data_IF_614672290881
#
_entry.id   IF_614672290881
#
_cell.length_a   1.000
_cell.length_b   1.000
_cell.length_c   1.000
_cell.angle_alpha   90.00
_cell.angle_beta   90.00
_cell.angle_gamma   90.00
#
_symmetry.space_group_name_H-M   'P 1'
#
loop_
_entity.id
_entity.type
_entity.pdbx_description
1 polymer ?
#
# COMPACT_ATOMS: atom_id res chain seq x y z
N UNK A 1 10.16 12.12 6.16
CA UNK A 1 8.71 10.88 5.40
C UNK A 1 9.10 10.21 4.72
N UNK A 2 9.54 9.74 3.99
CA UNK A 2 8.97 8.92 3.23
C UNK A 2 10.03 7.12 4.10
N UNK A 3 11.11 7.89 4.28
CA UNK A 3 11.94 6.51 4.71
C UNK A 3 11.28 6.11 6.57
N UNK A 4 11.03 6.89 7.25
CA UNK A 4 10.65 7.39 8.15
C UNK A 4 9.14 6.01 8.31
N UNK A 5 8.26 6.22 7.16
CA UNK A 5 7.52 5.31 7.38
C UNK A 5 7.13 4.42 6.33
N UNK A 6 8.57 3.51 5.43
CA UNK A 6 9.06 2.63 4.37
C UNK A 6 8.12 2.86 3.40
N UNK A 7 7.72 4.46 2.62
CA UNK A 7 6.35 4.19 1.94
C UNK A 7 6.76 3.89 0.76
N UNK A 8 5.53 3.69 -0.16
CA UNK A 8 5.64 2.72 -1.25
C UNK A 8 4.55 3.65 -2.05
N UNK A 9 3.96 2.73 -3.36
CA UNK A 9 2.99 3.45 -3.97
C UNK A 9 2.57 2.67 -5.13
N UNK A 10 2.02 3.15 -6.02
CA UNK A 10 1.55 2.38 -7.47
C UNK A 10 2.67 1.70 -8.00
N UNK A 11 3.57 2.67 -8.41
CA UNK A 11 4.38 1.71 -9.35
C UNK A 11 5.55 0.98 -7.97
N UNK A 12 5.80 0.65 -6.67
CA UNK A 12 6.03 -0.26 -5.80
C UNK A 12 6.00 -2.03 -6.12
N UNK A 13 4.81 -1.67 -7.31
CA UNK A 13 4.98 -3.72 -7.31
C UNK A 13 5.87 -4.28 -8.49
N UNK A 14 6.66 -2.95 -8.76
CA UNK A 14 8.04 -3.36 -9.52
C UNK A 14 9.12 -2.81 -9.16
N UNK A 15 8.78 -1.92 -8.51
CA UNK A 15 10.12 -1.01 -7.74
C UNK A 15 10.68 -1.30 -6.39
N UNK A 16 9.40 -2.18 -5.57
CA UNK A 16 9.79 -2.29 -4.17
C UNK A 16 9.19 -0.97 -3.39
N UNK A 17 9.42 -0.80 -1.83
CA UNK A 17 9.09 -0.01 -1.19
C UNK A 17 10.29 0.93 -0.79
N UNK A 18 10.58 2.27 -0.01
CA UNK A 18 11.61 2.97 0.01
C UNK A 18 12.67 2.20 0.78
N UNK A 19 12.75 0.84 1.27
CA UNK A 19 13.73 0.59 2.14
C UNK A 19 15.06 0.02 1.37
N UNK A 20 14.43 -0.47 -0.14
CA UNK A 20 15.61 -1.32 -0.98
C UNK A 20 15.88 -0.19 -1.36
N UNK A 21 15.67 1.09 -1.48
CA UNK A 21 16.45 2.48 -2.50
C UNK A 21 17.27 3.36 -1.08
N UNK A 22 17.32 3.22 -0.14
CA UNK A 22 18.00 3.79 1.47
C UNK A 22 19.79 2.79 1.35
N UNK A 23 20.47 3.90 1.20
CA UNK A 23 21.80 3.61 1.14
C UNK A 23 22.69 4.14 2.44
N UNK A 24 22.60 4.84 2.42
CA UNK A 24 22.79 5.35 4.19
C UNK A 24 21.71 6.66 4.47
N UNK A 25 21.44 6.29 5.93
CA UNK A 25 20.69 7.52 6.70
C UNK A 25 21.71 8.27 8.29
N UNK A 26 21.39 9.67 8.17
CA UNK A 26 22.24 10.18 9.57
C UNK A 26 20.48 10.03 9.99
N UNK A 27 20.62 10.13 11.60
CA UNK A 27 19.31 10.27 12.42
C UNK A 27 20.35 10.23 14.07
N UNK A 28 19.26 11.65 13.97
CA UNK A 28 19.83 12.99 15.69
C UNK A 28 18.80 11.75 16.76
N UNK A 29 19.42 11.64 17.55
CA UNK A 29 18.73 11.01 18.50
C UNK A 29 18.09 11.67 19.55
N UNK A 30 17.41 11.16 20.68
CA UNK A 30 16.40 12.43 21.58
C UNK A 30 17.20 12.97 22.71
N UNK A 31 18.76 12.42 22.41
CA UNK A 31 19.80 13.43 23.23
C UNK A 31 20.54 14.54 22.42
N UNK A 32 20.41 14.56 21.39
CA UNK A 32 21.13 15.22 20.47
C UNK A 32 22.30 14.41 19.73
N UNK A 33 22.69 13.72 20.12
CA UNK A 33 23.80 12.36 19.34
C UNK A 33 23.32 12.03 18.18
N UNK A 34 24.02 11.43 17.32
CA UNK A 34 24.11 10.96 15.94
C UNK A 34 24.42 9.92 15.54
N UNK A 35 23.25 9.02 14.69
CA UNK A 35 23.64 7.60 14.26
C UNK A 35 23.59 7.82 12.88
N UNK A 36 24.89 7.33 12.31
CA UNK A 36 24.93 7.17 10.88
C UNK A 36 25.06 5.92 10.63
N UNK A 37 24.49 5.34 9.62
CA UNK A 37 23.94 4.50 9.00
C UNK A 37 23.97 4.30 7.61
N UNK A 38 24.94 2.96 7.26
CA UNK A 38 25.51 2.79 5.23
C UNK A 38 24.94 1.18 5.56
N UNK A 39 24.67 0.70 4.59
CA UNK A 39 23.93 -0.47 3.78
C UNK A 39 24.97 -1.11 3.80
N UNK A 40 24.91 -2.00 4.02
CA UNK A 40 26.02 -3.34 4.22
C UNK A 40 27.34 -3.38 5.28
N UNK A 41 27.37 -2.20 6.00
CA UNK A 41 28.20 -2.00 7.40
C UNK A 41 28.06 -2.65 8.50
N UNK A 42 26.91 -2.80 9.31
CA UNK A 42 26.07 -3.17 10.48
C UNK A 42 25.17 -4.12 10.47
N UNK A 43 25.25 -5.45 10.97
CA UNK A 43 24.43 -6.28 11.15
C UNK A 43 24.22 -6.58 12.51
N UNK A 44 22.86 -7.01 12.54
CA UNK A 44 22.75 -7.79 13.76
C UNK A 44 22.69 -9.48 13.76
N UNK A 45 23.06 -10.19 14.92
CA UNK A 45 23.97 -11.57 14.79
C UNK A 45 22.69 -12.13 15.47
N UNK A 46 22.27 -12.93 14.98
CA UNK A 46 21.06 -13.87 16.16
C UNK A 46 20.15 -13.24 16.47
N UNK A 47 19.84 -11.38 16.48
CA UNK A 47 19.04 -10.47 16.60
C UNK A 47 20.07 -9.77 17.75
N UNK A 48 21.58 -9.71 18.41
CA UNK A 48 21.83 -9.23 18.80
C UNK A 48 22.59 -8.31 17.63
N UNK A 49 22.39 -6.70 18.35
CA UNK A 49 23.43 -5.69 17.67
C UNK A 49 24.21 -4.86 18.32
N UNK A 50 25.35 -4.21 17.74
CA UNK A 50 25.68 -3.19 18.74
C UNK A 50 25.98 -2.10 17.93
N UNK A 51 25.88 -1.02 18.15
CA UNK A 51 25.75 0.36 17.33
C UNK A 51 26.57 1.39 17.89
N UNK A 52 27.40 2.32 17.22
CA UNK A 52 28.52 3.39 17.53
C UNK A 52 27.49 4.55 17.35
N UNK A 53 27.36 5.98 18.04
CA UNK A 53 27.13 6.90 17.61
C UNK A 53 28.31 8.01 17.15
N UNK A 54 28.18 9.02 16.75
CA UNK A 54 29.64 9.66 16.07
C UNK A 54 30.03 10.49 17.79
N UNK A 55 29.58 10.51 18.66
CA UNK A 55 30.42 10.73 20.07
C UNK A 55 31.53 9.51 20.33
N UNK A 56 30.53 8.15 19.81
CA UNK A 56 31.49 7.23 20.43
C UNK A 56 30.93 6.15 21.34
N UNK A 57 29.44 6.93 21.87
CA UNK A 57 28.52 5.91 22.67
C UNK A 57 28.05 4.77 22.18
N UNK A 58 28.04 3.62 22.69
CA UNK A 58 27.67 2.54 22.30
C UNK A 58 25.96 2.42 22.83
N UNK A 59 25.20 1.77 21.76
CA UNK A 59 24.32 1.38 21.67
C UNK A 59 23.65 -0.02 21.42
N UNK A 60 23.46 -1.13 21.98
CA UNK A 60 23.60 -2.58 22.02
C UNK A 60 22.70 -2.85 22.65
N UNK A 61 21.65 -4.38 22.11
CA UNK A 61 20.86 -4.39 23.06
C UNK A 61 20.14 -5.77 21.64
N UNK A 62 19.18 -6.53 22.16
CA UNK A 62 18.46 -7.69 20.99
C UNK A 62 17.34 -6.79 20.48
N UNK A 63 17.08 -7.50 19.29
CA UNK A 63 15.82 -7.05 18.12
C UNK A 63 14.72 -7.84 18.54
N UNK A 64 13.77 -7.22 18.59
CA UNK A 64 12.76 -7.97 19.15
C UNK A 64 12.17 -9.60 18.36
N UNK A 65 11.76 -10.16 19.14
CA UNK A 65 11.34 -11.75 18.43
C UNK A 65 10.00 -11.64 17.62
N UNK A 66 10.16 -11.51 16.37
CA UNK A 66 8.94 -11.24 15.86
C UNK A 66 9.11 -11.95 14.49
N UNK A 67 7.70 -12.33 13.81
CA UNK A 67 7.68 -12.93 12.75
C UNK A 67 7.32 -11.73 11.94
N UNK A 68 8.04 -11.19 11.05
CA UNK A 68 7.77 -10.73 9.67
C UNK A 68 6.60 -11.40 8.30
N UNK A 69 5.65 -10.76 8.23
CA UNK A 69 4.88 -11.21 6.99
C UNK A 69 5.41 -11.41 6.08
N UNK A 70 5.29 -12.40 4.98
CA UNK A 70 6.07 -12.74 3.88
C UNK A 70 5.54 -11.85 2.75
N UNK A 71 4.85 -10.96 3.23
CA UNK A 71 3.61 -9.96 2.43
C UNK A 71 4.26 -8.34 2.17
N UNK A 72 3.79 -7.15 0.85
CA UNK A 72 3.52 -5.69 1.77
C UNK A 72 3.66 -5.23 3.06
N UNK A 73 4.63 -4.92 4.05
CA UNK A 73 4.04 -4.31 5.17
C UNK A 73 4.99 -3.56 5.66
N UNK A 74 4.45 -2.63 6.55
CA UNK A 74 5.06 -1.07 6.94
C UNK A 74 4.28 -1.25 8.21
N UNK A 75 4.05 -2.49 8.88
CA UNK A 75 3.71 -2.81 10.33
C UNK A 75 4.64 -2.55 11.20
N UNK A 76 4.59 -1.84 12.40
CA UNK A 76 5.81 -1.83 13.05
C UNK A 76 7.50 -1.64 12.42
N UNK A 77 8.46 -2.03 13.05
CA UNK A 77 9.79 -2.08 13.08
C UNK A 77 9.79 -3.29 11.86
N UNK A 78 10.74 -2.96 11.41
CA UNK A 78 11.23 -3.94 9.97
C UNK A 78 12.02 -4.72 11.08
N UNK A 79 12.22 -6.12 11.53
CA UNK A 79 13.12 -6.74 12.38
C UNK A 79 13.14 -8.31 11.82
N UNK A 80 14.60 -8.42 11.23
CA UNK A 80 15.20 -10.03 10.75
C UNK A 80 15.86 -10.32 11.78
N UNK A 81 16.38 -11.52 12.07
CA UNK A 81 17.32 -12.07 12.68
C UNK A 81 18.55 -11.45 12.69
N UNK A 82 19.26 -11.60 11.06
CA UNK A 82 20.52 -11.05 10.66
C UNK A 82 20.24 -10.15 10.28
N UNK A 83 19.61 -8.90 10.03
CA UNK A 83 19.44 -8.00 9.50
C UNK A 83 20.38 -6.53 9.32
N UNK A 84 20.84 -5.65 7.98
CA UNK A 84 21.16 -4.72 8.37
C UNK A 84 20.18 -3.45 9.41
N UNK A 85 20.96 -3.16 9.98
CA UNK A 85 20.78 -1.99 11.36
C UNK A 85 20.31 -0.65 10.65
N UNK A 86 20.62 -0.69 9.58
CA UNK A 86 19.75 1.17 8.74
C UNK A 86 18.54 0.58 8.62
N UNK A 87 18.35 -1.19 8.35
CA UNK A 87 16.51 -1.35 7.87
C UNK A 87 15.73 -1.05 9.20
N UNK A 88 16.01 -0.91 10.60
CA UNK A 88 15.64 -0.44 11.82
C UNK A 88 15.07 1.08 11.85
N UNK A 89 15.89 1.88 11.30
CA UNK A 89 15.54 3.05 11.29
C UNK A 89 14.58 3.24 9.85
N UNK A 90 14.58 2.30 9.52
CA UNK A 90 13.45 2.70 7.82
C UNK A 90 11.98 1.84 8.33
N UNK A 91 10.83 2.91 8.43
CA UNK A 91 9.64 2.04 8.55
C UNK A 91 9.54 2.32 10.29
N UNK A 92 10.77 3.08 11.11
CA UNK A 92 10.51 3.75 12.30
C UNK A 92 9.51 4.64 13.13
N UNK A 93 9.02 5.68 11.94
CA UNK A 93 7.70 6.47 12.35
C UNK A 93 8.08 7.49 13.42
N UNK A 94 9.59 7.93 13.38
CA UNK A 94 9.89 8.83 13.85
C UNK A 94 10.20 8.59 15.81
N UNK A 95 9.97 7.36 16.08
CA UNK A 95 10.07 6.70 17.48
C UNK A 95 11.47 6.49 17.66
N UNK A 96 12.77 6.26 16.85
CA UNK A 96 13.86 5.91 17.52
C UNK A 96 15.27 7.14 16.96
N UNK A 97 14.80 8.00 16.54
CA UNK A 97 15.57 9.54 16.05
C UNK A 97 14.61 10.25 15.13
N UNK A 98 15.32 11.02 14.88
CA UNK A 98 15.38 12.08 13.34
C UNK A 98 15.74 12.01 12.25
N UNK A 99 15.54 12.00 11.25
CA UNK A 99 16.31 11.33 10.19
C UNK A 99 16.70 12.54 9.60
N UNK A 100 17.74 13.44 9.35
CA UNK A 100 18.10 14.39 8.25
C UNK A 100 18.86 14.41 7.21
N UNK A 101 19.52 12.98 7.08
CA UNK A 101 20.32 13.10 5.45
C UNK A 101 19.73 11.77 5.48
N UNK A 102 19.59 11.70 3.89
CA UNK A 102 19.58 10.19 3.36
C UNK A 102 20.05 10.27 2.03
N UNK A 103 21.07 9.10 1.46
CA UNK A 103 21.63 8.69 0.24
C UNK A 103 20.45 8.04 -0.19
N UNK A 104 19.43 7.82 -1.39
CA UNK A 104 19.24 7.34 -2.53
C UNK A 104 20.12 6.51 -3.58
N UNK A 105 19.93 5.22 -3.56
CA UNK A 105 20.13 4.56 -4.76
C UNK A 105 19.16 5.25 -6.01
N UNK A 106 19.48 5.55 -7.32
CA UNK A 106 19.15 6.05 -8.12
C UNK A 106 19.18 4.83 -9.29
N UNK A 107 18.08 4.75 -10.24
CA UNK A 107 17.59 3.86 -10.87
C UNK A 107 17.74 4.96 -12.58
N UNK A 108 18.33 4.23 -13.87
CA UNK A 108 17.68 5.50 -15.18
C UNK A 108 16.25 5.26 -15.58
N UNK A 109 15.79 6.48 -15.92
CA UNK A 109 14.54 6.78 -16.01
C UNK A 109 13.79 5.58 -17.59
N UNK A 110 13.06 5.27 -17.10
CA UNK A 110 12.64 4.17 -18.34
C UNK A 110 12.47 4.83 -19.77
N UNK A 111 13.03 4.25 -20.79
CA UNK A 111 12.73 4.89 -22.16
C UNK A 111 11.34 5.06 -22.43
N UNK A 112 10.75 4.33 -22.28
CA UNK A 112 9.35 3.68 -22.48
C UNK A 112 8.29 3.61 -21.84
N UNK A 113 7.38 4.22 -21.36
CA UNK A 113 5.76 4.48 -20.39
C UNK A 113 4.77 4.26 -21.55
N UNK A 114 3.97 2.68 -20.72
CA UNK A 114 2.79 2.73 -21.48
C UNK A 114 1.52 2.17 -20.20
N UNK A 115 0.54 2.20 -20.67
CA UNK A 115 -0.64 1.43 -19.77
C UNK A 115 -1.42 1.10 -20.72
N UNK A 116 -3.30 0.79 -19.88
CA UNK A 116 -4.12 1.06 -20.12
C UNK A 116 -4.87 0.64 -18.77
N UNK A 117 -6.32 1.15 -19.00
CA UNK A 117 -7.43 0.74 -17.73
C UNK A 117 -8.36 0.16 -19.07
N UNK A 118 -8.75 -1.11 -18.08
CA UNK A 118 -9.69 -2.13 -18.98
C UNK A 118 -10.65 -1.99 -17.66
N UNK A 119 -12.07 -2.19 -18.30
CA UNK A 119 -13.12 -2.12 -17.51
C UNK A 119 -13.98 -3.26 -17.97
N UNK A 120 -14.10 -4.50 -16.94
CA UNK A 120 -14.79 -5.42 -17.00
C UNK A 120 -16.23 -5.54 -16.20
N UNK A 121 -17.20 -6.25 -16.94
CA UNK A 121 -18.15 -6.46 -16.87
C UNK A 121 -18.91 -7.17 -15.37
N UNK A 122 -17.81 -7.70 -14.73
CA UNK A 122 -17.78 -8.62 -12.91
C UNK A 122 -16.22 -8.43 -12.36
N UNK A 123 -16.12 -8.75 -11.21
CA UNK A 123 -14.83 -8.88 -10.61
C UNK A 123 -14.11 -9.89 -10.65
N UNK A 124 -15.06 -10.99 -11.01
CA UNK A 124 -14.25 -12.58 -11.24
C UNK A 124 -13.13 -12.27 -12.70
N UNK A 125 -13.81 -11.76 -13.53
CA UNK A 125 -13.10 -11.26 -14.51
C UNK A 125 -11.67 -10.69 -14.73
N UNK A 126 -12.03 -9.21 -13.67
CA UNK A 126 -11.13 -8.41 -13.46
C UNK A 126 -9.70 -9.39 -12.55
N UNK A 127 -10.31 -10.16 -11.48
CA UNK A 127 -9.18 -10.80 -10.49
C UNK A 127 -8.76 -12.02 -11.31
N UNK A 128 -9.28 -12.56 -12.53
CA UNK A 128 -8.60 -13.77 -13.33
C UNK A 128 -7.50 -13.14 -14.09
N UNK A 129 -8.15 -11.27 -14.70
CA UNK A 129 -7.07 -10.73 -15.55
C UNK A 129 -5.92 -10.25 -14.20
N UNK A 130 -5.96 -10.09 -13.35
CA UNK A 130 -4.86 -9.10 -12.42
C UNK A 130 -3.80 -10.97 -12.37
N UNK A 131 -4.47 -11.59 -12.13
CA UNK A 131 -3.96 -12.99 -11.52
C UNK A 131 -2.98 -13.11 -13.30
N UNK A 132 -3.42 -13.33 -14.10
CA UNK A 132 -2.64 -13.60 -15.04
C UNK A 132 -1.51 -12.68 -15.59
N UNK A 133 -1.73 -11.26 -15.76
CA UNK A 133 -0.77 -10.16 -15.94
C UNK A 133 0.45 -9.66 -14.77
N UNK A 134 0.07 -10.43 -13.20
CA UNK A 134 0.96 -10.56 -12.25
C UNK A 134 1.86 -11.28 -12.25
N UNK A 135 1.55 -12.17 -13.45
CA UNK A 135 2.27 -13.57 -13.63
C UNK A 135 2.03 -15.25 -12.76
N UNK A 136 1.15 -15.03 -12.71
CA UNK A 136 0.37 -16.53 -12.52
C UNK A 136 -0.08 -17.34 -14.14
N UNK A 137 0.04 -18.96 -13.23
CA UNK A 137 -0.64 -19.69 -14.18
C UNK A 137 -2.24 -19.60 -14.26
N UNK A 138 -2.89 -18.84 -14.98
CA UNK A 138 -3.94 -18.58 -15.59
C UNK A 138 -5.01 -19.92 -16.78
N UNK A 139 -5.68 -20.67 -16.17
CA UNK A 139 -6.10 -21.72 -17.40
C UNK A 139 -6.89 -20.74 -18.77
N UNK A 140 -6.05 -20.73 -19.71
CA UNK A 140 -6.37 -20.36 -20.59
C UNK A 140 -5.41 -18.84 -21.45
N UNK A 141 -5.12 -18.68 -20.61
CA UNK A 141 -4.18 -16.96 -20.57
C UNK A 141 -2.78 -17.18 -20.75
N UNK A 142 -1.85 -16.67 -21.92
CA UNK A 142 -0.76 -16.26 -21.76
C UNK A 142 -0.05 -16.12 -20.59
N UNK A 143 1.21 -15.52 -20.55
CA UNK A 143 2.40 -15.10 -19.13
C UNK A 143 3.03 -13.78 -19.87
N UNK A 144 2.85 -12.41 -19.18
CA UNK A 144 3.86 -11.59 -19.88
C UNK A 144 5.39 -11.50 -20.15
N UNK A 145 6.16 -10.66 -21.08
CA UNK A 145 7.43 -10.80 -21.32
C UNK A 145 7.50 -9.90 -20.73
N UNK A 146 7.42 -9.00 -20.14
CA UNK A 146 7.47 -7.47 -19.44
C UNK A 146 6.48 -7.64 -17.78
N UNK A 147 7.42 -7.50 -16.82
CA UNK A 147 6.65 -7.60 -15.60
C UNK A 147 5.74 -5.66 -15.62
N UNK A 148 4.10 -5.55 -14.90
CA UNK A 148 3.76 -4.60 -14.90
C UNK A 148 4.80 -3.60 -13.94
N UNK A 149 5.01 -2.13 -14.02
CA UNK A 149 4.99 -1.77 -13.08
C UNK A 149 4.17 -0.94 -12.46
N UNK A 150 3.16 -1.03 -12.27
CA UNK A 150 1.98 -1.08 -11.15
C UNK A 150 0.24 -2.02 -11.62
N UNK A 151 -0.19 -2.60 -11.01
CA UNK A 151 -1.91 -3.05 -10.90
C UNK A 151 -2.57 -2.86 -10.14
N UNK A 152 -3.49 -1.58 -10.64
CA UNK A 152 -4.31 -0.78 -9.66
C UNK A 152 -6.13 -1.25 -9.82
N UNK A 153 -6.46 -1.43 -8.92
CA UNK A 153 -7.91 -2.21 -9.08
C UNK A 153 -9.38 -0.85 -8.12
N UNK A 154 -10.52 -1.10 -9.34
CA UNK A 154 -11.70 0.21 -8.97
C UNK A 154 -12.69 -0.70 -9.02
N UNK A 155 -13.68 -1.05 -7.67
CA UNK A 155 -14.30 -1.85 -7.64
C UNK A 155 -15.89 -1.01 -8.48
N UNK A 156 -16.89 -1.50 -8.63
CA UNK A 156 -18.21 -0.88 -8.91
C UNK A 156 -18.64 0.42 -8.61
N UNK A 157 -18.45 0.46 -7.09
CA UNK A 157 -18.90 1.69 -6.46
C UNK A 157 -17.85 2.94 -6.68
N UNK A 158 -16.48 2.90 -6.82
CA UNK A 158 -15.33 3.69 -7.09
C UNK A 158 -16.09 4.11 -8.55
N UNK A 159 -16.15 3.12 -9.72
CA UNK A 159 -16.87 3.93 -10.66
C UNK A 159 -18.21 4.40 -10.82
N UNK A 160 -19.34 4.28 -9.71
CA UNK A 160 -20.09 4.66 -9.71
C UNK A 160 -19.86 6.22 -8.91
N UNK A 161 -19.15 6.08 -8.17
CA UNK A 161 -18.86 7.69 -7.79
C UNK A 161 -17.96 8.54 -8.52
N UNK A 162 -17.22 7.94 -9.69
CA UNK A 162 -16.50 8.81 -10.67
C UNK A 162 -17.80 9.29 -11.43
N UNK A 163 -18.11 8.73 -11.60
CA UNK A 163 -19.98 9.10 -12.71
C UNK A 163 -20.88 10.03 -11.99
N UNK A 164 -20.79 9.66 -10.70
CA UNK A 164 -21.80 10.53 -10.27
C UNK A 164 -20.43 12.37 -10.10
N UNK A 165 -19.15 12.00 -9.87
CA UNK A 165 -18.34 13.38 -9.83
C UNK A 165 -18.35 13.83 -11.07
N UNK A 166 -18.34 13.41 -11.67
CA UNK A 166 -18.20 13.79 -13.21
C UNK A 166 -19.59 14.71 -13.59
N UNK A 167 -20.81 13.86 -13.32
CA UNK A 167 -21.70 14.42 -13.66
C UNK A 167 -21.81 16.01 -12.96
N UNK A 168 -21.76 15.58 -11.60
CA UNK A 168 -21.82 17.12 -10.45
C UNK A 168 -20.97 18.35 -10.43
N UNK A 169 -19.55 18.21 -10.89
CA UNK A 169 -18.57 18.79 -10.79
C UNK A 169 -17.38 19.12 -12.05
N UNK A 170 -17.34 20.42 -12.72
CA UNK A 170 -16.46 20.51 -13.34
C UNK A 170 -14.97 19.89 -13.06
N UNK A 171 -14.33 20.05 -12.26
CA UNK A 171 -13.03 19.54 -11.71
C UNK A 171 -12.91 17.71 -12.60
N UNK A 172 -13.62 17.12 -12.28
CA UNK A 172 -14.10 15.51 -13.05
C UNK A 172 -14.03 15.47 -14.15
N UNK A 173 -14.35 16.74 -15.23
CA UNK A 173 -14.52 17.35 -16.42
C UNK A 173 -13.80 16.28 -17.79
N UNK A 174 -12.15 15.98 -16.70
CA UNK A 174 -11.23 15.00 -17.90
C UNK A 174 -11.19 14.24 -17.57
N UNK A 175 -12.24 13.54 -16.60
CA UNK A 175 -11.80 11.74 -15.91
C UNK A 175 -12.73 11.49 -17.31
N UNK A 176 -12.12 10.58 -18.06
CA UNK A 176 -13.16 10.19 -19.37
C UNK A 176 -14.39 9.07 -18.58
N UNK A 177 -15.43 9.15 -20.05
CA UNK A 177 -16.64 9.12 -19.54
C UNK A 177 -17.07 7.28 -19.24
N UNK A 178 -17.00 6.91 -18.34
CA UNK A 178 -17.23 5.32 -18.01
C UNK A 178 -19.06 4.96 -18.07
N UNK A 179 -18.65 3.85 -19.25
CA UNK A 179 -20.06 3.50 -19.21
C UNK A 179 -20.80 2.59 -18.21
N UNK A 180 -21.96 2.62 -18.07
CA UNK A 180 -22.90 2.09 -16.55
C UNK A 180 -23.21 0.56 -17.16
N UNK A 181 -22.26 0.06 -17.58
CA UNK A 181 -22.34 -1.35 -17.93
C UNK A 181 -21.30 -1.91 -17.68
N UNK A 182 -20.06 -1.39 -17.12
CA UNK A 182 -18.99 -1.71 -16.52
C UNK A 182 -18.82 -1.73 -14.85
N UNK A 183 -18.71 -2.89 -14.47
CA UNK A 183 -18.83 -3.16 -12.87
C UNK A 183 -17.25 -3.11 -12.30
N UNK A 184 -15.99 -3.21 -13.17
CA UNK A 184 -14.92 -2.40 -12.23
C UNK A 184 -13.77 -2.54 -13.39
N UNK A 185 -12.87 -2.05 -12.94
CA UNK A 185 -11.68 -1.44 -13.95
C UNK A 185 -10.11 -2.22 -13.26
N UNK A 186 -9.11 -2.31 -13.75
CA UNK A 186 -8.07 -2.22 -13.67
C UNK A 186 -7.03 -1.45 -14.40
N UNK A 187 -6.78 -0.79 -13.64
CA UNK A 187 -5.26 0.15 -14.27
C UNK A 187 -4.14 -0.81 -14.61
N UNK A 188 -3.45 -0.86 -15.66
CA UNK A 188 -1.69 -1.66 -15.87
C UNK A 188 -0.74 -0.80 -16.52
N UNK A 189 -0.06 -0.30 -15.76
CA UNK A 189 1.21 0.37 -16.25
C UNK A 189 2.29 0.03 -16.53
N UNK A 190 3.42 -0.22 -17.24
CA UNK A 190 4.41 -0.89 -17.88
C UNK A 190 5.46 0.05 -18.07
N UNK A 191 7.02 0.20 -17.56
CA UNK A 191 8.49 0.78 -17.87
C UNK A 191 9.05 0.18 -18.71
N UNK A 192 9.26 0.15 -19.68
CA UNK A 192 10.15 -0.57 -20.88
C UNK A 192 11.76 0.36 -20.99
N UNK A 193 12.45 -0.99 -21.76
CA UNK A 193 13.66 0.09 -22.10
C UNK A 193 13.33 0.45 -22.90
N UNK A 194 12.71 0.33 -23.78
CA UNK A 194 12.86 1.04 -25.45
C UNK A 194 11.49 0.61 -26.31
N UNK A 195 10.65 0.93 -26.92
CA UNK A 195 9.29 1.31 -27.41
C UNK A 195 8.81 -0.02 -27.94
N UNK A 196 9.97 -1.11 -28.42
CA UNK A 196 9.52 -2.36 -29.19
C UNK A 196 8.84 -3.17 -27.91
N UNK A 197 9.67 -3.22 -27.06
CA UNK A 197 9.67 -4.02 -25.63
C UNK A 197 8.14 -3.48 -24.76
N UNK A 198 7.67 -2.04 -25.04
CA UNK A 198 6.58 -2.00 -24.33
C UNK A 198 5.17 -2.27 -25.26
N UNK A 199 5.34 -2.23 -26.65
CA UNK A 199 4.35 -2.87 -27.71
C UNK A 199 3.79 -4.07 -27.57
N UNK A 200 5.39 -4.82 -27.52
CA UNK A 200 5.14 -6.44 -27.48
C UNK A 200 4.09 -6.62 -25.88
N UNK A 201 4.74 -6.15 -25.04
CA UNK A 201 3.68 -6.23 -23.49
C UNK A 201 2.37 -5.45 -23.99
N UNK A 202 1.87 -4.77 -24.65
CA UNK A 202 1.01 -4.26 -24.88
C UNK A 202 0.17 -5.36 -25.54
N UNK A 203 0.44 -5.86 -26.55
CA UNK A 203 -0.09 -6.62 -27.32
C UNK A 203 -0.26 -8.31 -26.61
N UNK A 204 1.02 -8.61 -25.98
CA UNK A 204 0.49 -9.59 -24.80
C UNK A 204 -1.12 -9.52 -24.22
N UNK A 205 -1.07 -8.46 -23.65
CA UNK A 205 -2.26 -7.66 -22.53
C UNK A 205 -3.03 -8.12 -23.88
N UNK A 206 -3.48 -7.34 -24.98
CA UNK A 206 -4.68 -7.62 -25.62
C UNK A 206 -5.11 -8.85 -25.83
N UNK A 207 -3.95 -9.81 -26.33
CA UNK A 207 -4.42 -11.27 -26.36
C UNK A 207 -5.24 -11.86 -25.08
N UNK A 208 -4.70 -11.74 -24.31
CA UNK A 208 -5.35 -11.77 -22.92
C UNK A 208 -6.67 -11.98 -22.93
N UNK A 209 -6.73 -10.31 -22.63
CA UNK A 209 -8.01 -9.42 -23.19
C UNK A 209 -9.20 -10.34 -23.74
N UNK A 210 -8.76 -10.25 -25.49
CA UNK A 210 -9.56 -11.68 -26.17
C UNK A 210 -10.01 -12.44 -25.63
N UNK A 211 -9.39 -13.57 -25.10
CA UNK A 211 -9.65 -14.38 -24.35
C UNK A 211 -10.54 -14.63 -23.04
N UNK A 212 -10.37 -13.52 -22.02
CA UNK A 212 -11.57 -13.38 -21.61
C UNK A 212 -12.62 -12.42 -22.14
N UNK A 213 -12.86 -12.34 -23.57
CA UNK A 213 -14.04 -11.63 -24.00
C UNK A 213 -14.27 -9.97 -23.57
N UNK A 214 -12.84 -9.08 -23.22
CA UNK A 214 -12.88 -8.24 -22.99
C UNK A 214 -12.85 -6.97 -24.38
N UNK A 215 -13.70 -6.24 -24.76
CA UNK A 215 -13.62 -5.81 -26.14
C UNK A 215 -12.83 -4.77 -26.01
N UNK A 216 -12.04 -3.98 -27.14
CA UNK A 216 -11.38 -3.03 -27.56
C UNK A 216 -11.62 -1.54 -26.85
N UNK A 217 -13.55 -1.28 -27.10
CA UNK A 217 -14.45 -0.64 -26.78
C UNK A 217 -14.37 -0.27 -25.06
N UNK A 218 -14.10 -1.07 -24.11
CA UNK A 218 -13.72 -1.34 -22.56
C UNK A 218 -12.77 -1.27 -22.29
N UNK A 219 -11.50 -0.67 -22.97
CA UNK A 219 -9.74 -0.63 -22.88
C UNK A 219 -9.80 0.66 -23.22
N UNK A 220 -9.24 1.58 -22.42
CA UNK A 220 -8.36 3.02 -22.47
C UNK A 220 -6.95 2.72 -22.47
N UNK A 221 -6.30 3.06 -23.69
CA UNK A 221 -4.95 2.90 -23.76
C UNK A 221 -3.87 4.15 -23.92
N UNK A 222 -3.04 3.86 -23.06
CA UNK A 222 -2.23 5.12 -22.63
C UNK A 222 -0.21 4.86 -23.36
N UNK A 223 -0.43 5.22 -24.24
CA UNK A 223 0.85 4.65 -24.64
C UNK A 223 1.37 6.66 -25.61
N UNK A 224 0.78 7.25 -25.18
CA UNK A 224 1.44 8.43 -25.20
C UNK A 224 1.43 9.59 -23.86
N UNK A 225 2.13 11.02 -24.10
CA UNK A 225 2.35 11.86 -22.37
C UNK A 225 1.02 12.29 -22.33
N UNK A 226 -0.23 12.66 -23.27
CA UNK A 226 -1.47 13.07 -22.66
C UNK A 226 -2.35 11.88 -22.09
N UNK A 227 -2.50 10.32 -22.94
CA UNK A 227 -3.07 9.31 -22.36
C UNK A 227 -2.58 9.22 -21.14
N UNK A 228 -0.95 9.28 -20.68
CA UNK A 228 -0.51 8.70 -19.27
C UNK A 228 -1.13 9.71 -18.25
N UNK A 229 -1.39 11.09 -18.66
CA UNK A 229 -1.93 11.90 -17.91
C UNK A 229 -3.17 11.93 -17.31
N UNK A 230 -3.92 11.78 -18.45
CA UNK A 230 -5.63 10.85 -18.11
C UNK A 230 -5.18 10.17 -17.57
N UNK A 231 -4.73 8.64 -17.80
CA UNK A 231 -4.41 7.52 -16.57
C UNK A 231 -4.23 8.00 -15.26
N UNK A 232 -3.29 8.88 -14.97
CA UNK A 232 -3.00 9.12 -13.66
C UNK A 232 -4.00 10.08 -13.31
N UNK A 233 -4.44 11.17 -13.76
CA UNK A 233 -6.14 11.77 -13.43
C UNK A 233 -7.05 10.91 -12.99
N UNK A 234 -7.34 9.60 -13.93
CA UNK A 234 -8.34 8.84 -12.98
C UNK A 234 -8.07 8.03 -11.73
N UNK A 235 -6.85 6.92 -11.74
CA UNK A 235 -6.59 6.93 -10.30
C UNK A 235 -6.56 8.05 -9.39
N UNK A 236 -6.24 9.11 -9.21
CA UNK A 236 -6.65 9.90 -8.34
C UNK A 236 -7.64 10.63 -7.81
N UNK A 237 -8.54 10.97 -9.13
CA UNK A 237 -9.74 10.82 -8.84
C UNK A 237 -10.65 10.37 -8.00
N UNK A 238 -10.54 8.99 -8.12
CA UNK A 238 -11.13 8.21 -6.46
C UNK A 238 -11.07 8.59 -5.09
N UNK A 239 -9.71 8.59 -4.81
CA UNK A 239 -9.07 9.50 -3.44
C UNK A 239 -9.62 10.65 -3.47
N UNK A 240 -9.67 11.03 -4.32
CA UNK A 240 -10.15 12.63 -4.26
C UNK A 240 -11.56 12.75 -4.52
N UNK A 241 -12.47 12.13 -4.95
CA UNK A 241 -13.69 12.07 -5.17
C UNK A 241 -14.22 11.77 -3.25
N UNK A 242 -13.88 10.75 -2.84
CA UNK A 242 -14.10 10.39 -1.54
C UNK A 242 -13.71 11.17 -0.97
N UNK A 243 -12.84 11.96 -0.42
CA UNK A 243 -12.34 12.90 0.51
C UNK A 243 -13.50 14.24 0.12
N UNK A 244 -13.55 15.02 -0.97
CA UNK A 244 -14.88 15.79 -1.01
C UNK A 244 -16.23 15.14 -0.29
N UNK A 245 -17.06 14.11 -0.49
CA UNK A 245 -17.59 13.12 -0.07
C UNK A 245 -17.94 13.16 1.32
N UNK A 246 -16.37 12.97 2.38
CA UNK A 246 -16.51 13.08 3.58
C UNK A 246 -17.22 14.32 3.88
N UNK A 247 -16.02 15.15 3.46
CA UNK A 247 -15.82 16.93 3.52
C UNK A 247 -17.26 17.20 3.51
N UNK A 248 -17.98 16.93 2.35
CA UNK A 248 -19.81 17.10 2.63
C UNK A 248 -20.88 16.58 3.72
N UNK A 249 -19.81 15.68 3.94
CA UNK A 249 -20.59 14.60 5.28
C UNK A 249 -20.86 15.32 6.54
N UNK A 250 -19.31 15.78 6.80
CA UNK A 250 -18.90 16.26 7.88
C UNK A 250 -19.87 17.62 8.25
N UNK A 251 -20.26 18.43 7.09
CA UNK A 251 -21.62 19.39 7.11
C UNK A 251 -22.22 18.98 8.00
N UNK A 252 -23.17 17.76 8.32
CA UNK A 252 -24.05 17.61 8.98
C UNK A 252 -23.64 16.89 10.49
N UNK A 253 -22.70 15.88 10.04
CA UNK A 253 -21.74 14.81 11.32
C UNK A 253 -20.51 15.39 11.18
N UNK A 254 -20.25 16.19 12.02
CA UNK A 254 -18.68 17.03 12.00
C UNK A 254 -17.54 16.26 12.31
N UNK A 255 -17.70 15.18 13.52
CA UNK A 255 -17.22 13.84 13.52
C UNK A 255 -16.47 12.68 12.36
N UNK A 256 -17.78 12.72 11.36
CA UNK A 256 -17.43 11.88 10.63
C UNK A 256 -15.87 11.75 10.07
N UNK A 257 -15.45 10.41 9.41
CA UNK A 257 -14.20 10.22 9.34
C UNK A 257 -14.42 9.23 8.23
N UNK A 258 -13.83 8.81 6.80
CA UNK A 258 -13.72 7.70 6.30
C UNK A 258 -13.26 6.76 6.98
N UNK A 259 -13.28 5.89 7.34
CA UNK A 259 -12.96 4.20 7.45
C UNK A 259 -11.70 3.76 6.20
N UNK A 260 -10.74 3.93 6.12
CA UNK A 260 -10.06 3.48 5.22
C UNK A 260 -8.88 2.35 5.62
N UNK A 261 -9.12 1.35 5.55
CA UNK A 261 -8.17 -0.01 5.42
C UNK A 261 -7.09 -0.03 4.54
N UNK A 262 -5.56 -0.56 5.12
CA UNK A 262 -4.73 -0.69 4.87
C UNK A 262 -3.85 -2.11 4.62
N UNK A 263 -4.31 -2.89 4.14
CA UNK A 263 -3.99 -4.39 4.46
C UNK A 263 -3.50 -5.37 3.35
N UNK A 264 -3.00 -6.22 3.72
CA UNK A 264 -2.35 -6.90 2.65
C UNK A 264 -2.38 -8.35 2.64
N UNK A 265 -2.47 -8.88 1.85
CA UNK A 265 -2.60 -10.94 1.84
C UNK A 265 -1.70 -11.16 1.26
N UNK A 266 -1.29 -12.96 1.47
CA UNK A 266 -0.36 -13.42 0.39
C UNK A 266 -0.96 -13.59 -0.96
N UNK A 267 -0.65 -13.80 -2.10
CA UNK A 267 -1.03 -13.87 -3.34
C UNK A 267 -2.28 -14.74 -3.87
N UNK A 268 -2.10 -15.93 -2.72
CA UNK A 268 -3.04 -16.87 -3.27
C UNK A 268 -4.35 -16.40 -2.47
N UNK A 269 -4.42 -15.72 -1.43
CA UNK A 269 -5.48 -15.22 -1.09
C UNK A 269 -6.32 -14.18 -1.55
N UNK A 270 -5.79 -13.40 -2.43
CA UNK A 270 -6.71 -12.48 -3.21
C UNK A 270 -7.99 -12.57 -3.79
N UNK A 271 -8.52 -13.84 -4.03
CA UNK A 271 -9.83 -13.76 -4.71
C UNK A 271 -10.65 -13.95 -3.08
N UNK A 272 -9.93 -14.62 -2.74
CA UNK A 272 -11.08 -14.90 -0.88
C UNK A 272 -10.85 -13.49 -0.15
N UNK A 273 -9.97 -12.75 0.13
CA UNK A 273 -10.13 -11.63 0.52
C UNK A 273 -10.90 -10.77 -0.04
N UNK A 274 -10.99 -10.69 -1.64
CA UNK A 274 -12.18 -9.38 -1.90
C UNK A 274 -13.42 -10.13 -1.66
N UNK A 275 -13.58 -11.49 -1.93
CA UNK A 275 -15.06 -11.62 -1.54
C UNK A 275 -15.58 -11.40 0.16
N UNK A 276 -14.63 -11.55 0.56
CA UNK A 276 -14.83 -11.23 1.81
C UNK A 276 -15.02 -9.66 2.54
N UNK A 277 -14.23 -8.80 1.64
CA UNK A 277 -14.55 -7.52 2.04
C UNK A 277 -16.12 -7.24 1.04
N UNK A 278 -16.13 -7.69 0.30
CA UNK A 278 -17.79 -7.90 -0.14
C UNK A 278 -19.13 -8.49 0.33
N UNK A 279 -18.98 -9.50 1.04
CA UNK A 279 -19.62 -10.03 1.53
C UNK A 279 -19.89 -9.00 2.71
N UNK A 280 -18.82 -8.95 3.49
CA UNK A 280 -18.85 -7.96 4.90
C UNK A 280 -19.56 -6.16 4.71
N UNK A 281 -19.46 -6.17 3.60
CA UNK A 281 -19.68 -4.58 3.25
C UNK A 281 -21.62 -5.08 2.73
N UNK A 282 -21.64 -6.06 2.45
CA UNK A 282 -23.31 -6.58 1.52
C UNK A 282 -24.07 -6.90 2.78
N UNK A 283 -23.59 -7.74 4.06
CA UNK A 283 -23.97 -7.73 4.99
C UNK A 283 -24.16 -6.74 6.21
N UNK A 284 -23.85 -5.67 6.47
CA UNK A 284 -23.85 -4.87 6.84
C UNK A 284 -24.64 -3.84 6.28
N UNK A 285 -24.54 -3.78 4.75
CA UNK A 285 -24.93 -2.34 4.47
C UNK A 285 -24.52 -1.13 4.49
N UNK A 286 -23.36 -1.01 4.08
CA UNK A 286 -22.11 0.33 4.17
C UNK A 286 -21.57 0.42 3.28
N UNK A 287 -21.90 1.55 2.74
CA UNK A 287 -21.38 2.43 1.42
C UNK A 287 -20.15 2.36 1.57
N UNK A 288 -19.52 2.08 0.47
CA UNK A 288 -17.65 1.86 0.17
C UNK A 288 -17.12 1.30 -0.87
N UNK A 289 -15.91 2.04 -1.64
CA UNK A 289 -15.68 2.00 -2.75
C UNK A 289 -14.19 1.34 -1.89
N UNK A 290 -13.75 0.32 -3.34
CA UNK A 290 -12.30 -0.41 -2.77
C UNK A 290 -11.24 0.06 -4.41
N UNK A 291 -9.84 0.11 -4.05
CA UNK A 291 -9.23 0.85 -4.74
C UNK A 291 -8.14 0.35 -4.62
N UNK A 292 -7.40 0.29 -5.36
CA UNK A 292 -5.81 0.32 -4.89
C UNK A 292 -4.91 -0.73 -5.53
N UNK A 293 -3.83 -0.99 -4.66
CA UNK A 293 -2.71 -1.72 -5.27
C UNK A 293 -2.77 -3.33 -5.06
N UNK A 294 -3.73 -3.83 -6.03
CA UNK A 294 -4.50 -5.20 -6.32
C UNK A 294 -2.64 -5.87 -6.93
N UNK A 295 -1.92 -5.48 -7.58
CA UNK A 295 -0.62 -6.44 -7.85
C UNK A 295 0.21 -6.94 -6.62
N UNK A 296 -0.16 -5.79 -5.47
CA UNK A 296 0.63 -6.68 -4.31
C UNK A 296 -0.30 -7.19 -3.08
N UNK A 297 -1.87 -7.73 -3.91
CA UNK A 297 -2.54 -8.21 -3.11
C UNK A 297 -2.98 -7.12 -1.53
N UNK A 298 -2.68 -5.75 -2.09
CA UNK A 298 -2.78 -4.72 -1.25
C UNK A 298 -4.49 -3.79 -1.48
N UNK A 299 -5.22 -3.78 -0.86
CA UNK A 299 -6.30 -2.84 -1.57
C UNK A 299 -7.19 -2.52 -0.46
N UNK A 300 -7.38 -0.69 -0.82
CA UNK A 300 -7.91 0.14 0.62
C UNK A 300 -9.57 0.00 -0.05
N UNK A 301 -10.19 -0.51 1.49
CA UNK A 301 -11.52 -0.62 1.28
C UNK A 301 -11.89 0.64 1.76
N UNK A 302 -12.63 1.59 1.59
CA UNK A 302 -12.66 3.03 2.50
C UNK A 302 -14.60 2.75 2.51
N UNK A 303 -14.90 2.55 3.54
CA UNK A 303 -15.80 2.49 4.30
C UNK A 303 -16.44 3.91 4.56
N UNK A 304 -17.56 4.56 4.06
CA UNK A 304 -17.85 5.37 3.85
C UNK A 304 -19.42 6.14 4.51
N UNK A 305 -19.09 5.96 6.02
CA UNK A 305 -20.36 6.38 6.79
C UNK A 305 -21.09 7.53 5.98
N UNK A 306 -22.44 7.20 7.03
CA UNK A 306 -23.42 8.86 7.27
C UNK A 306 -23.64 8.83 8.33
N UNK A 307 -23.69 8.55 9.22
CA UNK A 307 -23.77 8.49 10.59
C UNK A 307 -23.09 7.98 11.50
N UNK A 308 -22.71 8.34 12.67
CA UNK A 308 -21.84 7.34 13.66
C UNK A 308 -22.20 5.90 14.18
N UNK A 309 -23.24 5.60 13.82
CA UNK A 309 -23.79 4.19 13.40
C UNK A 309 -23.13 3.16 12.51
N UNK A 310 -23.29 3.88 11.49
CA UNK A 310 -22.46 3.32 10.48
C UNK A 310 -21.04 2.79 10.44
N UNK A 311 -20.28 4.21 11.17
CA UNK A 311 -19.14 4.26 11.25
C UNK A 311 -18.42 3.22 12.28
N UNK A 312 -19.40 3.33 13.53
CA UNK A 312 -18.99 1.95 14.61
C UNK A 312 -19.30 0.56 14.17
N UNK A 313 -20.08 0.18 13.11
CA UNK A 313 -20.16 -0.69 13.01
C UNK A 313 -19.11 -1.08 11.80
N UNK A 314 -18.93 -0.15 11.01
CA UNK A 314 -17.97 -0.56 9.72
C UNK A 314 -16.14 -0.64 10.55
N UNK A 315 -16.13 0.23 11.90
CA UNK A 315 -15.13 -0.38 12.72
C UNK A 315 -15.03 -1.86 13.40
N UNK A 316 -16.03 -1.96 13.75
CA UNK A 316 -15.95 -3.70 14.08
C UNK A 316 -15.96 -4.57 12.88
N UNK A 317 -16.43 -4.22 12.10
CA UNK A 317 -16.12 -4.78 10.86
C UNK A 317 -14.78 -5.00 10.40
N UNK A 318 -13.89 -3.85 10.27
CA UNK A 318 -12.48 -3.50 10.09
C UNK A 318 -12.00 -4.56 11.01
N UNK A 319 -11.80 -4.67 12.28
CA UNK A 319 -11.26 -5.23 13.43
C UNK A 319 -11.42 -6.66 13.02
N UNK A 320 -12.49 -7.28 12.48
CA UNK A 320 -12.71 -8.82 12.15
C UNK A 320 -11.74 -8.92 10.73
N UNK A 321 -12.21 -8.22 9.74
CA UNK A 321 -11.13 -8.44 8.76
C UNK A 321 -9.61 -8.38 9.06
N UNK A 322 -9.16 -7.38 9.87
CA UNK A 322 -7.95 -7.62 10.64
C UNK A 322 -7.68 -8.94 10.92
N UNK A 323 -8.15 -9.27 11.72
CA UNK A 323 -8.15 -10.57 12.41
C UNK A 323 -7.92 -11.93 11.07
N UNK A 324 -8.90 -11.84 10.35
CA UNK A 324 -8.74 -12.88 9.41
C UNK A 324 -7.65 -12.65 8.44
N UNK A 325 -7.01 -11.63 8.27
CA UNK A 325 -6.31 -11.51 7.25
C UNK A 325 -4.75 -11.71 7.98
N UNK A 326 -4.64 -11.51 9.28
CA UNK A 326 -3.32 -12.24 10.15
C UNK A 326 -3.07 -13.42 9.94
N UNK A 327 -4.70 -14.30 10.21
CA UNK A 327 -4.90 -15.76 9.74
C UNK A 327 -4.26 -16.06 8.23
N UNK A 328 -4.75 -15.88 7.37
CA UNK A 328 -4.02 -15.84 6.19
C UNK A 328 -2.97 -15.33 5.87
N UNK A 329 -1.71 -14.53 7.04
CA UNK A 329 -0.32 -14.21 7.06
C UNK A 329 -0.07 -13.55 6.48
N UNK A 330 -0.78 -12.85 6.51
CA UNK A 330 -0.98 -10.73 5.57
C UNK A 330 -0.56 -10.06 6.84
N UNK A 331 -0.67 -9.25 6.37
CA UNK A 331 -0.36 -7.73 6.96
C UNK A 331 -1.37 -6.76 7.30
N UNK A 332 -1.95 -6.23 8.69
CA UNK A 332 -2.38 -4.94 8.91
C UNK A 332 -2.20 -3.52 8.35
N UNK A 333 -1.20 -3.40 7.89
CA UNK A 333 -0.37 -2.48 7.24
C UNK A 333 0.43 -2.33 6.00
N UNK A 334 0.33 -2.39 4.67
CA UNK A 334 0.88 -2.21 3.77
C UNK A 334 1.60 -1.69 3.42
N UNK A 335 1.45 0.19 3.58
CA UNK A 335 2.48 0.96 3.35
C UNK A 335 2.07 1.70 4.36
N UNK A 336 0.51 2.66 5.07
CA UNK A 336 0.78 4.13 5.85
C UNK A 336 1.36 3.65 7.15
N UNK A 337 1.92 2.29 7.76
CA UNK A 337 2.66 2.60 8.82
C UNK A 337 1.35 2.48 10.25
N UNK A 338 1.44 1.96 11.26
CA UNK A 338 1.07 2.52 12.18
C UNK A 338 0.07 3.53 13.34
N UNK A 339 1.35 4.29 13.19
CA UNK A 339 1.07 5.72 13.80
C UNK A 339 0.79 6.08 15.38
N UNK A 340 -0.08 6.63 15.11
CA UNK A 340 -0.67 6.42 16.74
C UNK A 340 -2.48 6.19 17.07
N UNK A 341 -2.71 5.55 15.13
CA UNK A 341 -4.30 4.99 14.69
C UNK A 341 -4.43 3.63 15.48
N UNK A 342 -3.40 2.62 15.16
CA UNK A 342 -3.28 1.45 15.03
C UNK A 342 -2.20 0.72 15.62
N UNK A 343 -2.25 1.54 17.02
CA UNK A 343 -1.45 0.58 17.91
C UNK A 343 -2.27 -0.95 18.25
N UNK A 344 -3.23 -1.13 18.53
CA UNK A 344 -4.07 -2.04 18.70
C UNK A 344 -3.93 -3.25 17.66
N UNK A 345 -4.08 -2.70 16.55
CA UNK A 345 -3.42 -4.01 15.32
C UNK A 345 -2.30 -4.14 15.47
N UNK A 346 -1.74 -3.42 15.60
CA UNK A 346 -0.01 -4.27 16.15
C UNK A 346 0.34 -5.13 17.00
N UNK A 347 -0.58 -4.98 18.19
CA UNK A 347 -0.66 -5.88 19.12
C UNK A 347 -1.52 -7.36 18.96
N UNK A 348 -2.48 -7.03 18.02
CA UNK A 348 -2.98 -8.04 17.77
C UNK A 348 -2.53 -8.80 16.88
N UNK A 349 -1.13 -8.31 15.58
CA UNK A 349 -0.63 -8.66 14.63
C UNK A 349 0.74 -9.76 15.60
N UNK A 350 1.37 -9.30 16.19
CA UNK A 350 2.54 -9.24 16.93
C UNK A 350 2.92 -10.04 17.94
N UNK A 351 1.28 -9.45 18.83
CA UNK A 351 1.08 -10.03 20.32
C UNK A 351 1.81 -8.66 21.08
N UNK A 352 1.42 -8.84 22.22
CA UNK A 352 1.54 -8.32 23.47
C UNK A 352 3.07 -7.86 24.03
N UNK A 353 3.72 -9.52 24.19
CA UNK A 353 5.19 -9.61 24.42
C UNK A 353 6.39 -9.03 23.29
N UNK A 354 6.01 -9.04 21.86
CA UNK A 354 6.61 -8.45 20.85
C UNK A 354 6.63 -7.20 20.73
N UNK A 355 4.94 -6.32 21.10
CA UNK A 355 4.88 -4.94 21.30
C UNK A 355 6.03 -4.17 22.87
N UNK A 356 5.91 -5.17 23.49
CA UNK A 356 6.80 -4.80 24.82
C UNK A 356 8.52 -5.14 24.38
N UNK A 357 8.44 -5.93 23.73
CA UNK A 357 10.25 -6.01 23.13
C UNK A 357 10.50 -4.58 22.09
N UNK A 358 9.69 -4.48 21.19
CA UNK A 358 9.88 -2.91 20.13
C UNK A 358 10.00 -1.89 21.62
N UNK A 359 9.02 -1.88 22.41
CA UNK A 359 8.93 -0.92 23.55
C UNK A 359 10.47 -0.71 24.19
N UNK A 360 11.28 -1.65 24.79
CA UNK A 360 12.28 -1.92 25.24
C UNK A 360 13.38 -1.43 24.16
N UNK A 361 13.48 -1.91 22.57
CA UNK A 361 14.16 -1.53 21.71
C UNK A 361 14.18 -0.41 21.76
N UNK A 362 12.62 0.68 21.85
CA UNK A 362 12.97 2.31 21.50
C UNK A 362 13.80 2.83 23.40
N UNK A 363 13.68 2.20 23.84
CA UNK A 363 14.21 2.66 25.15
C UNK A 363 16.12 2.67 25.59
N UNK A 364 16.21 1.65 24.23
CA UNK A 364 17.80 1.79 23.98
C UNK A 364 17.92 3.44 23.52
N UNK A 365 17.56 3.76 22.05
CA UNK A 365 17.63 5.23 21.24
C UNK A 365 16.91 6.18 22.40
N UNK A 366 16.07 6.13 22.51
CA UNK A 366 15.04 7.34 23.63
C UNK A 366 14.75 6.74 25.23
N UNK A 367 15.34 6.77 25.84
CA UNK A 367 15.58 6.44 27.15
C UNK A 367 14.04 7.48 28.32
N UNK A 368 14.13 8.57 27.47
CA UNK A 368 12.96 9.22 28.58
C UNK A 368 11.32 9.02 27.25
N UNK A 369 12.09 8.16 26.70
CA UNK A 369 10.26 8.06 25.76
C UNK A 369 9.47 9.33 25.16
N UNK A 370 10.62 10.41 24.63
CA UNK A 370 10.39 11.73 24.40
C UNK A 370 10.18 11.93 22.65
N UNK A 371 10.36 10.88 21.67
CA UNK A 371 10.49 10.78 20.29
C UNK A 371 9.32 10.33 19.82
N UNK A 372 8.19 11.18 19.22
CA UNK A 372 6.85 10.88 18.93
C UNK A 372 6.24 9.83 20.06
N UNK A 373 5.97 11.02 21.13
CA UNK A 373 5.14 9.69 22.03
C UNK A 373 3.72 9.05 22.06
N UNK A 374 3.29 7.98 21.56
CA UNK A 374 1.92 7.17 21.01
C UNK A 374 1.93 6.36 20.06
N UNK A 375 2.72 6.62 19.50
CA UNK A 375 3.28 6.11 18.16
C UNK A 375 3.77 4.98 18.40
N UNK A 376 3.54 3.83 17.28
CA UNK A 376 3.21 2.23 17.39
C UNK A 376 3.04 1.74 18.41
N UNK A 377 3.18 2.59 19.83
CA UNK A 377 2.41 1.42 21.33
C UNK A 377 2.56 2.82 21.66
N UNK A 378 1.92 2.42 22.81
CA UNK A 378 1.03 3.19 24.23
C UNK A 378 1.82 3.35 25.16
N UNK A 379 2.66 4.26 25.35
CA UNK A 379 3.85 4.53 26.67
C UNK A 379 3.48 5.65 26.96
#
# INVERSE_FOLDING_TARGET
>A
GMAAANASGAVSFLYGSTRDWVRSLRAVLSDGDVLCLRRGEMFADGRAFSLFTESGRKIAGMLPNVRQPNVKSAAGYYITDDMDMIDLFIGMEGTLGVITEIELRLIPKPCAVGGLIVFFPSEDEAIKFVRAVRGEKVEGLGSLSLRPAAIEFFNKDSLGLLRRMKSDYSAFASIPSISPRCHTAVNVEFHAENADVLDEALVEVVEMLAVIGVSDEDTWYAANENELKIQKAFRHAVPEAVNMLIDERRRSVPEITKLGTDMSVPDEYLPTVVDMYNEGLCADDLESVIFGHIGSSHLHVNILPKSMDEYDRGKALYLEWARRVIEMGGSISAEHGIGKLKPAFLEMMYGADAVEEMCALKRLFDPEMRLNPGNLFYV
#
